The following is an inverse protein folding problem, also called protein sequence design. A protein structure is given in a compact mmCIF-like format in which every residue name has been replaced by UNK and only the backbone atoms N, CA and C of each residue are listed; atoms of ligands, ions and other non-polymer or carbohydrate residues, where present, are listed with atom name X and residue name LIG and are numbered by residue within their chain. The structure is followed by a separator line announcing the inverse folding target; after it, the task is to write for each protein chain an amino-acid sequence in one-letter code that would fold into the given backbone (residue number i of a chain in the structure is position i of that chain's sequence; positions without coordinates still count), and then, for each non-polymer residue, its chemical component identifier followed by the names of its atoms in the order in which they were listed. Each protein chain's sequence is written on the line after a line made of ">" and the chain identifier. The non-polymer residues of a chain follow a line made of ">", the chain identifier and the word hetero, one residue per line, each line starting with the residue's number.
data_IF_532969824259
#
_entry.id   IF_532969824259
#
_cell.length_a   1.000
_cell.length_b   1.000
_cell.length_c   1.000
_cell.angle_alpha   90.00
_cell.angle_beta   90.00
_cell.angle_gamma   90.00
#
_symmetry.space_group_name_H-M   'P 1'
#
loop_
_entity.id
_entity.type
_entity.pdbx_description
1 polymer ?
#
# COMPACT_ATOMS: atom_id res chain seq x y z
N UNK A 1 -79.67 -36.51 -6.08
CA UNK A 1 -79.53 -36.79 -4.67
C UNK A 1 -78.21 -36.79 -4.44
N UNK A 2 -77.02 -35.62 -5.72
CA UNK A 2 -75.38 -35.92 -5.41
C UNK A 2 -74.90 -34.47 -5.20
N UNK A 3 -75.32 -33.51 -4.38
CA UNK A 3 -74.99 -32.07 -5.09
C UNK A 3 -74.29 -31.98 -3.34
N UNK A 4 -74.11 -32.36 -2.46
CA UNK A 4 -73.59 -32.18 -1.36
C UNK A 4 -72.53 -32.60 -0.11
N UNK A 5 -72.38 -33.57 -1.40
CA UNK A 5 -71.31 -34.03 -0.57
C UNK A 5 -69.31 -33.93 -1.18
N UNK A 6 -69.82 -33.25 -2.22
CA UNK A 6 -68.18 -32.94 -2.51
C UNK A 6 -67.94 -31.52 -2.40
N UNK A 7 -68.94 -30.48 -2.29
CA UNK A 7 -68.61 -29.26 -1.82
C UNK A 7 -68.58 -29.13 -0.05
N UNK A 8 -68.49 -30.42 0.67
CA UNK A 8 -68.70 -30.66 1.97
C UNK A 8 -66.77 -30.77 2.15
N UNK A 9 -66.09 -31.54 1.39
CA UNK A 9 -65.10 -32.63 1.36
C UNK A 9 -63.84 -31.22 0.96
N UNK A 10 -64.34 -30.26 -0.59
CA UNK A 10 -63.74 -29.58 -0.57
C UNK A 10 -63.43 -28.34 0.64
N UNK A 11 -64.70 -27.76 1.33
CA UNK A 11 -64.48 -27.37 2.33
C UNK A 11 -63.20 -27.75 3.52
N UNK A 12 -63.40 -28.45 3.25
CA UNK A 12 -62.62 -29.66 4.64
C UNK A 12 -60.75 -29.53 4.32
N UNK A 13 -60.41 -29.38 2.67
CA UNK A 13 -59.59 -29.58 2.34
C UNK A 13 -59.16 -28.79 2.33
N UNK A 14 -59.86 -27.21 2.07
CA UNK A 14 -59.37 -25.59 2.17
C UNK A 14 -58.96 -25.55 3.16
N UNK A 15 -59.52 -25.62 4.54
CA UNK A 15 -59.34 -25.60 5.66
C UNK A 15 -57.83 -26.19 6.41
N UNK A 16 -57.59 -27.34 5.92
CA UNK A 16 -56.29 -27.93 6.18
C UNK A 16 -54.68 -27.12 5.85
N UNK A 17 -55.05 -26.71 4.51
CA UNK A 17 -54.59 -25.71 3.34
C UNK A 17 -53.86 -24.57 4.36
N UNK A 18 -54.88 -24.20 4.82
CA UNK A 18 -54.42 -22.73 5.69
C UNK A 18 -54.10 -23.04 6.57
N UNK A 19 -52.37 -23.62 7.56
CA UNK A 19 -52.33 -23.20 8.62
C UNK A 19 -52.11 -22.41 9.19
N UNK A 20 -52.99 -21.78 10.12
CA UNK A 20 -52.81 -20.78 10.95
C UNK A 20 -51.88 -21.11 11.86
N UNK A 21 -50.50 -20.61 11.96
CA UNK A 21 -50.02 -20.76 13.05
C UNK A 21 -50.04 -20.59 14.33
N UNK A 22 -50.10 -21.50 14.93
CA UNK A 22 -50.22 -21.33 16.78
C UNK A 22 -49.84 -19.90 17.56
N UNK A 23 -50.63 -20.09 18.44
CA UNK A 23 -49.91 -18.51 19.27
C UNK A 23 -48.70 -18.68 20.02
N UNK A 24 -48.62 -20.09 19.85
CA UNK A 24 -46.79 -20.32 20.42
C UNK A 24 -45.76 -19.94 19.48
N UNK A 25 -46.46 -20.59 17.85
CA UNK A 25 -45.55 -20.74 16.63
C UNK A 25 -45.05 -18.96 16.55
N UNK A 26 -46.06 -17.29 16.35
CA UNK A 26 -45.04 -16.62 16.81
C UNK A 26 -44.53 -15.76 17.32
N UNK A 27 -44.58 -16.22 18.99
CA UNK A 27 -43.92 -15.63 20.07
C UNK A 27 -42.54 -16.35 19.56
N UNK A 28 -41.99 -17.42 19.10
CA UNK A 28 -40.84 -18.27 18.58
C UNK A 28 -39.84 -17.38 17.50
N UNK A 29 -40.88 -17.38 16.92
CA UNK A 29 -40.43 -16.55 15.56
C UNK A 29 -39.87 -15.24 15.95
N UNK A 30 -40.45 -14.16 16.56
CA UNK A 30 -39.78 -12.90 16.76
C UNK A 30 -38.82 -12.87 17.79
N UNK A 31 -38.50 -14.12 18.72
CA UNK A 31 -37.69 -14.41 19.47
C UNK A 31 -36.28 -14.92 18.60
N UNK A 32 -36.19 -15.29 17.59
CA UNK A 32 -35.24 -16.15 16.91
C UNK A 32 -34.51 -14.51 16.01
N UNK A 33 -35.82 -13.94 15.46
CA UNK A 33 -35.16 -12.48 14.75
C UNK A 33 -34.25 -11.80 15.71
N UNK A 34 -34.81 -11.32 16.55
CA UNK A 34 -33.91 -10.55 17.42
C UNK A 34 -32.80 -11.08 18.08
N UNK A 35 -32.64 -12.16 18.01
CA UNK A 35 -31.16 -12.70 17.93
C UNK A 35 -29.94 -13.12 16.97
N UNK A 36 -31.20 -13.06 15.97
CA UNK A 36 -30.04 -12.87 14.79
C UNK A 36 -29.48 -11.48 14.38
N UNK A 37 -30.42 -10.96 14.83
CA UNK A 37 -30.26 -9.46 14.59
C UNK A 37 -29.12 -8.52 15.14
N UNK A 38 -29.09 -9.39 16.58
CA UNK A 38 -27.79 -9.07 17.81
C UNK A 38 -26.30 -9.50 17.09
N UNK A 39 -26.46 -10.43 16.99
CA UNK A 39 -25.75 -11.41 16.08
C UNK A 39 -24.70 -10.92 15.18
N UNK A 40 -25.64 -10.19 13.88
CA UNK A 40 -25.73 -9.59 12.60
C UNK A 40 -24.71 -7.99 13.17
N UNK A 41 -25.01 -7.29 14.35
CA UNK A 41 -24.70 -6.05 15.02
C UNK A 41 -23.26 -6.59 15.09
N UNK A 42 -22.76 -7.50 15.69
CA UNK A 42 -21.92 -8.06 16.82
C UNK A 42 -20.37 -8.25 15.64
N UNK A 43 -21.12 -8.91 14.90
CA UNK A 43 -20.31 -9.15 13.65
C UNK A 43 -19.70 -7.43 12.80
N UNK A 44 -20.71 -6.84 12.29
CA UNK A 44 -20.56 -5.69 12.08
C UNK A 44 -19.67 -4.60 12.83
N UNK A 45 -19.61 -4.65 13.99
CA UNK A 45 -19.11 -4.13 14.35
C UNK A 45 -17.39 -4.40 15.34
N UNK A 46 -16.94 -5.39 14.97
CA UNK A 46 -15.99 -6.59 15.02
C UNK A 46 -15.46 -6.26 13.48
N UNK A 47 -16.02 -6.18 12.19
CA UNK A 47 -15.56 -5.32 11.08
C UNK A 47 -15.03 -4.46 10.44
N UNK A 48 -16.29 -3.65 11.66
CA UNK A 48 -15.59 -1.90 11.35
C UNK A 48 -14.13 -1.90 12.51
N UNK A 49 -14.14 -2.56 13.39
CA UNK A 49 -12.85 -1.82 14.19
C UNK A 49 -11.94 -2.42 13.43
N UNK A 50 -11.59 -3.58 12.44
CA UNK A 50 -10.89 -4.32 11.98
C UNK A 50 -10.25 -3.42 10.76
N UNK A 51 -11.46 -2.47 10.43
CA UNK A 51 -10.97 -1.54 8.53
C UNK A 51 -10.49 -0.25 9.80
N UNK A 52 -11.03 0.12 10.91
CA UNK A 52 -10.38 1.25 11.56
C UNK A 52 -8.75 0.78 12.04
N UNK A 53 -8.17 -0.03 12.00
CA UNK A 53 -6.94 -0.66 12.43
C UNK A 53 -5.85 -0.23 11.21
N UNK A 54 -6.63 -0.44 9.62
CA UNK A 54 -5.61 -0.58 8.94
C UNK A 54 -5.64 0.78 8.16
N UNK A 55 -5.76 1.44 8.70
CA UNK A 55 -6.03 3.24 8.34
C UNK A 55 -4.63 4.08 9.13
N UNK A 56 -3.76 2.97 9.47
CA UNK A 56 -2.19 3.94 10.12
C UNK A 56 -1.54 3.51 8.68
N UNK A 57 -1.90 4.07 7.41
CA UNK A 57 -0.52 4.93 6.79
C UNK A 57 0.14 5.86 7.47
N UNK A 58 1.09 4.99 7.69
CA UNK A 58 2.39 5.68 8.08
C UNK A 58 3.56 6.91 6.92
N UNK A 59 2.39 8.10 7.16
CA UNK A 59 2.85 9.43 6.00
C UNK A 59 3.77 9.58 6.61
N UNK A 60 5.13 8.94 6.93
CA UNK A 60 6.32 9.17 7.22
C UNK A 60 7.37 8.25 6.33
N UNK A 61 7.07 7.40 5.24
CA UNK A 61 7.78 7.00 4.24
C UNK A 61 8.33 8.16 3.73
N UNK A 62 9.01 8.90 4.18
CA UNK A 62 10.04 10.40 3.57
C UNK A 62 10.18 9.16 1.93
N UNK A 63 9.52 9.21 0.82
CA UNK A 63 9.64 9.45 -0.54
C UNK A 63 11.51 8.93 -0.69
N UNK A 64 12.24 7.71 -0.65
CA UNK A 64 13.71 7.76 -1.26
C UNK A 64 13.12 8.21 -2.84
N UNK A 65 13.97 9.60 -2.86
CA UNK A 65 14.05 9.46 -3.89
C UNK A 65 15.73 8.85 -4.38
N UNK A 66 15.64 8.63 -5.83
CA UNK A 66 17.09 8.61 -6.74
C UNK A 66 17.07 8.86 -7.81
N UNK A 67 18.16 8.88 -8.52
CA UNK A 67 18.71 9.22 -9.67
C UNK A 67 20.15 8.73 -9.73
N UNK A 68 19.77 8.06 -11.30
CA UNK A 68 21.29 7.29 -11.83
C UNK A 68 22.42 8.67 -12.81
N UNK A 69 23.36 8.45 -12.51
CA UNK A 69 24.23 9.69 -12.49
C UNK A 69 25.75 8.88 -13.40
N UNK A 70 26.41 9.59 -14.08
CA UNK A 70 27.56 9.52 -14.23
C UNK A 70 28.94 10.52 -13.76
N UNK A 71 30.01 9.30 -12.92
CA UNK A 71 30.84 9.84 -11.97
C UNK A 71 31.72 10.62 -12.88
N UNK A 72 32.17 12.13 -12.64
CA UNK A 72 32.78 13.28 -13.47
C UNK A 72 34.08 13.01 -12.80
N UNK A 73 34.48 13.50 -11.31
CA UNK A 73 34.99 13.35 -10.72
C UNK A 73 35.21 13.19 -9.84
N UNK A 74 36.66 12.68 -8.97
CA UNK A 74 36.22 12.08 -7.62
C UNK A 74 37.34 12.47 -6.32
N UNK A 75 36.40 13.14 -5.55
CA UNK A 75 37.34 13.76 -4.46
C UNK A 75 37.82 12.74 -2.91
N UNK A 76 37.65 13.46 -2.45
CA UNK A 76 38.27 12.59 -0.83
C UNK A 76 36.81 12.52 -0.25
N UNK A 77 35.79 13.20 0.30
CA UNK A 77 34.48 13.06 0.51
C UNK A 77 33.42 13.50 -0.11
N UNK A 78 33.81 14.02 -0.98
CA UNK A 78 32.36 14.02 -2.53
C UNK A 78 33.10 13.24 -3.86
N UNK A 79 31.74 13.37 -4.74
CA UNK A 79 32.09 12.79 -5.56
C UNK A 79 31.45 13.91 -6.54
N UNK A 80 31.79 14.28 -8.17
CA UNK A 80 30.99 15.35 -8.56
C UNK A 80 30.71 14.43 -9.78
N UNK A 81 29.00 14.37 -9.95
CA UNK A 81 28.33 13.55 -11.02
C UNK A 81 27.65 14.07 -12.13
N UNK A 82 26.44 14.21 -12.66
CA UNK A 82 25.75 14.64 -14.20
C UNK A 82 24.41 13.24 -14.12
N UNK A 83 24.22 14.23 -14.08
CA UNK A 83 22.56 13.15 -13.75
C UNK A 83 22.23 12.72 -14.60
N UNK A 84 21.92 11.50 -15.28
CA UNK A 84 21.57 10.61 -16.78
C UNK A 84 20.20 10.42 -16.77
N UNK A 85 19.37 10.01 -15.88
CA UNK A 85 18.45 9.66 -15.25
C UNK A 85 17.91 9.91 -13.59
N UNK A 86 16.48 10.47 -13.91
CA UNK A 86 15.96 11.16 -12.65
C UNK A 86 14.31 10.46 -12.49
N UNK A 87 14.44 10.13 -10.67
CA UNK A 87 12.92 9.12 -10.72
C UNK A 87 12.86 10.00 -9.35
N UNK A 88 11.53 10.55 -9.78
CA UNK A 88 10.93 11.38 -8.30
C UNK A 88 11.74 12.41 -7.55
N UNK A 89 12.49 12.90 -8.14
CA UNK A 89 13.56 13.76 -7.19
C UNK A 89 13.37 15.29 -7.48
N UNK A 90 12.74 15.59 -8.55
CA UNK A 90 12.97 17.06 -8.98
C UNK A 90 14.13 17.39 -9.46
N UNK A 91 14.79 16.77 -9.94
CA UNK A 91 16.24 16.55 -10.20
C UNK A 91 16.09 16.66 -11.85
N UNK A 92 16.92 17.81 -12.89
CA UNK A 92 16.95 17.73 -14.49
C UNK A 92 18.21 16.46 -14.94
N UNK A 93 17.54 16.04 -16.09
CA UNK A 93 19.03 14.82 -16.83
C UNK A 93 20.24 16.25 -17.29
N UNK A 94 21.30 15.88 -17.45
CA UNK A 94 22.50 16.63 -17.48
C UNK A 94 22.84 17.48 -16.13
N UNK A 95 21.88 17.70 -15.74
CA UNK A 95 22.62 18.64 -14.22
C UNK A 95 23.43 18.36 -13.52
N UNK A 96 24.57 18.84 -12.85
CA UNK A 96 26.20 18.47 -12.52
C UNK A 96 25.07 18.48 -10.63
N UNK A 97 26.25 17.57 -9.99
CA UNK A 97 25.74 17.75 -8.48
C UNK A 97 27.10 17.14 -7.89
N UNK A 98 27.25 17.69 -6.63
CA UNK A 98 28.61 16.94 -5.42
C UNK A 98 27.90 16.08 -4.66
N UNK A 99 27.92 15.29 -4.29
CA UNK A 99 27.40 14.09 -3.80
C UNK A 99 28.24 13.21 -2.80
N UNK A 100 27.97 13.73 -1.58
CA UNK A 100 28.84 13.72 -0.22
C UNK A 100 29.22 11.68 -0.28
N UNK A 101 30.34 11.25 0.03
CA UNK A 101 30.41 9.78 0.19
C UNK A 101 30.28 9.41 1.27
N UNK A 102 29.83 10.13 2.41
CA UNK A 102 29.01 9.95 3.89
C UNK A 102 27.77 9.55 3.92
N UNK A 103 27.43 8.02 3.23
CA UNK A 103 26.44 7.90 3.11
C UNK A 103 25.98 7.17 4.59
N UNK A 104 24.43 7.02 4.73
CA UNK A 104 23.77 6.50 5.44
C UNK A 104 23.97 5.03 5.95
N UNK A 105 24.10 4.38 4.74
CA UNK A 105 23.98 2.73 4.90
C UNK A 105 24.86 2.10 5.71
N UNK A 106 25.17 1.08 6.12
CA UNK A 106 25.96 0.68 6.62
C UNK A 106 26.64 -0.08 6.13
N UNK A 107 27.00 -0.38 4.44
CA UNK A 107 28.02 -0.49 3.65
C UNK A 107 28.82 0.71 2.93
N UNK A 108 28.50 1.71 3.67
CA UNK A 108 29.34 2.74 3.10
C UNK A 108 29.03 2.78 2.03
N UNK A 109 29.52 4.03 0.89
CA UNK A 109 29.79 4.50 -0.66
C UNK A 109 30.55 3.41 -1.11
N UNK A 110 30.51 2.75 -2.19
CA UNK A 110 31.51 1.62 -3.34
C UNK A 110 32.61 2.46 -3.57
N UNK A 111 33.74 1.50 -3.87
CA UNK A 111 34.94 2.09 -4.81
C UNK A 111 34.04 2.75 -5.92
N UNK A 112 34.60 3.77 -6.02
CA UNK A 112 34.10 4.64 -7.73
C UNK A 112 35.02 5.03 -8.50
N UNK A 113 35.18 4.87 -10.01
CA UNK A 113 36.14 5.32 -10.95
C UNK A 113 35.67 6.59 -11.71
N UNK A 114 36.31 7.27 -12.10
CA UNK A 114 35.37 8.07 -12.86
C UNK A 114 35.28 7.19 -14.26
N UNK A 115 33.52 7.87 -14.87
CA UNK A 115 33.23 7.29 -16.01
C UNK A 115 31.88 6.43 -15.56
N UNK A 116 32.43 5.75 -14.28
CA UNK A 116 31.37 5.07 -13.76
C UNK A 116 29.78 5.79 -13.57
N UNK A 117 28.82 4.45 -14.26
CA UNK A 117 27.49 5.05 -13.82
C UNK A 117 27.26 4.24 -11.95
N UNK A 118 26.45 5.44 -11.69
CA UNK A 118 25.59 4.94 -9.96
C UNK A 118 24.39 5.30 -10.03
N UNK A 119 23.79 4.84 -9.00
CA UNK A 119 22.62 5.36 -8.62
C UNK A 119 22.33 5.66 -7.12
N UNK A 120 22.36 6.74 -6.75
CA UNK A 120 21.99 7.69 -5.87
C UNK A 120 20.67 7.80 -5.09
N UNK A 121 20.73 7.42 -3.72
CA UNK A 121 19.27 7.34 -2.89
C UNK A 121 19.45 8.37 -2.24
N UNK A 122 18.84 9.42 -2.23
CA UNK A 122 18.92 10.42 -1.12
C UNK A 122 17.35 11.12 -0.66
N UNK A 123 17.32 12.02 0.47
CA UNK A 123 16.21 12.71 0.80
C UNK A 123 15.06 13.54 0.25
N UNK A 124 15.52 13.41 -1.44
CA UNK A 124 15.11 14.52 -2.17
C UNK A 124 14.97 15.89 -1.61
N UNK A 125 15.98 16.23 -0.79
CA UNK A 125 16.68 17.61 -1.03
C UNK A 125 17.59 17.90 -1.59
N UNK A 126 17.18 19.02 -2.30
CA UNK A 126 18.91 19.79 -3.27
C UNK A 126 19.08 20.71 -2.57
N UNK A 127 20.45 21.33 -2.49
CA UNK A 127 20.66 22.74 -2.13
C UNK A 127 21.33 23.38 -3.09
N UNK A 128 20.56 24.21 -2.88
CA UNK A 128 21.29 25.95 -4.35
C UNK A 128 23.12 26.19 -3.70
N UNK A 129 23.45 25.53 -4.95
CA UNK A 129 25.14 25.90 -4.34
C UNK A 129 25.40 25.86 -6.02
N UNK A 130 27.04 25.90 -6.19
CA UNK A 130 27.98 26.00 -7.46
C UNK A 130 28.67 25.20 -7.21
N UNK A 131 28.94 23.65 -7.61
CA UNK A 131 27.77 22.88 -8.15
C UNK A 131 26.91 22.54 -7.32
N UNK A 132 25.38 22.11 -7.65
CA UNK A 132 24.77 22.09 -6.72
C UNK A 132 24.75 20.65 -5.85
N UNK A 133 24.26 20.62 -4.57
CA UNK A 133 24.49 19.48 -3.72
C UNK A 133 23.58 18.97 -3.40
N UNK A 134 23.70 17.54 -3.00
CA UNK A 134 22.18 16.41 -2.61
C UNK A 134 22.58 16.75 -1.05
N UNK A 135 21.20 16.53 -0.58
CA UNK A 135 21.07 16.92 0.61
C UNK A 135 21.59 15.17 1.52
N UNK A 136 20.69 14.83 2.01
CA UNK A 136 20.92 13.61 3.26
C UNK A 136 21.30 12.27 2.03
N UNK A 137 22.63 11.60 1.45
CA UNK A 137 22.72 10.65 0.67
C UNK A 137 22.26 8.84 2.11
N UNK A 138 21.52 8.73 1.21
CA UNK A 138 21.33 7.13 2.18
C UNK A 138 22.29 6.11 1.58
N UNK A 139 22.30 6.53 -0.09
CA UNK A 139 23.01 4.90 -0.57
C UNK A 139 23.47 5.34 -1.99
N UNK A 140 24.99 4.76 -2.02
CA UNK A 140 25.30 4.88 -3.13
C UNK A 140 25.40 3.56 -3.91
N UNK A 141 25.31 3.02 -5.30
CA UNK A 141 25.39 1.92 -5.60
C UNK A 141 25.72 1.95 -7.01
N UNK A 142 26.69 1.07 -7.51
CA UNK A 142 27.49 0.87 -8.66
C UNK A 142 25.80 0.19 -9.44
N UNK A 143 26.21 0.81 -10.80
CA UNK A 143 25.48 0.42 -11.86
C UNK A 143 25.59 -0.49 -13.15
N UNK A 144 25.35 -2.04 -13.06
CA UNK A 144 25.97 -2.68 -14.23
C UNK A 144 25.69 -1.68 -16.20
N UNK A 145 26.07 -2.33 -17.20
CA UNK A 145 26.02 -2.15 -18.36
C UNK A 145 24.30 -1.94 -18.68
N UNK A 146 23.40 -2.51 -18.14
CA UNK A 146 21.80 -2.28 -17.98
C UNK A 146 21.25 -1.72 -17.80
N UNK A 147 21.82 -1.28 -16.73
CA UNK A 147 21.31 0.10 -15.57
C UNK A 147 20.89 -0.44 -13.96
N UNK A 148 21.56 -1.98 -14.25
CA UNK A 148 20.73 -2.72 -12.65
C UNK A 148 22.08 -2.07 -11.44
N UNK A 149 21.09 -2.25 -10.35
CA UNK A 149 22.09 -2.17 -9.04
C UNK A 149 22.95 -3.57 -8.74
N UNK A 150 24.39 -2.99 -9.05
CA UNK A 150 25.22 -3.88 -8.27
C UNK A 150 25.44 -4.25 -6.56
N UNK A 151 24.94 -5.20 -5.75
CA UNK A 151 24.91 -4.47 -4.66
C UNK A 151 26.61 -4.21 -3.68
N UNK A 152 26.30 -3.43 -2.89
CA UNK A 152 27.66 -3.33 -2.05
C UNK A 152 27.62 -4.40 -0.95
N UNK A 153 29.16 -4.97 -1.47
CA UNK A 153 29.58 -6.23 -0.44
C UNK A 153 30.14 -5.16 1.05
#
# INVERSE_FOLDING_TARGET
>A
MESNSTAFLIKIKLRQSIGMPSRSDFVQSGFEEVLSMKRWLSILAVFGCIVALSGCKNENEKRQAYFNAKVLEINKEYVDVRCIEAFNSGISVDEEFSVTKDVVSAGGAPELNVDDNIRVVFNGDVMESDPLQIGTVYAIYLLDENGEVIPNN
#
